data_IF_408158810512
#
_entry.id   IF_408158810512
#
_cell.length_a   1.000
_cell.length_b   1.000
_cell.length_c   1.000
_cell.angle_alpha   90.00
_cell.angle_beta   90.00
_cell.angle_gamma   90.00
#
_symmetry.space_group_name_H-M   'P 1'
#
loop_
_entity.id
_entity.type
_entity.pdbx_description
1 polymer ?
#
# COMPACT_ATOMS: atom_id res chain seq x y z
N UNK A 1 25.43 18.99 -50.83
CA UNK A 1 25.38 19.69 -49.40
C UNK A 1 24.29 18.55 -48.93
N UNK A 2 24.73 17.70 -48.00
CA UNK A 2 23.80 16.49 -48.07
C UNK A 2 23.43 17.06 -46.52
N UNK A 3 22.50 17.48 -46.21
CA UNK A 3 21.88 17.64 -44.54
C UNK A 3 21.17 16.61 -44.11
N UNK A 4 22.28 15.56 -43.42
CA UNK A 4 21.57 15.30 -41.54
C UNK A 4 20.34 15.03 -42.13
N UNK A 5 19.76 13.53 -42.54
CA UNK A 5 18.12 13.04 -42.21
C UNK A 5 18.65 11.72 -41.01
N UNK A 6 19.10 12.34 -39.65
CA UNK A 6 19.22 10.98 -38.66
C UNK A 6 18.26 11.47 -37.66
N UNK A 7 17.14 10.87 -37.19
CA UNK A 7 16.82 9.97 -35.99
C UNK A 7 15.03 10.24 -35.73
N UNK A 8 14.30 10.79 -36.71
CA UNK A 8 13.13 10.35 -37.03
C UNK A 8 12.15 9.41 -36.34
N UNK A 9 13.09 7.82 -36.61
CA UNK A 9 12.41 6.69 -36.22
C UNK A 9 12.86 6.11 -34.76
N UNK A 10 13.75 6.62 -34.51
CA UNK A 10 13.65 5.58 -32.90
C UNK A 10 13.51 6.39 -31.90
N UNK A 11 13.65 8.17 -32.19
CA UNK A 11 12.57 8.78 -31.27
C UNK A 11 11.30 8.77 -30.84
N UNK A 12 10.65 8.17 -32.09
CA UNK A 12 9.21 8.01 -31.99
C UNK A 12 8.77 7.10 -31.57
N UNK A 13 9.50 5.77 -31.55
CA UNK A 13 8.84 4.28 -31.21
C UNK A 13 9.18 4.58 -29.32
N UNK A 14 10.35 4.46 -28.96
CA UNK A 14 10.65 5.34 -27.29
C UNK A 14 9.73 6.07 -26.84
N UNK A 15 9.29 7.19 -27.36
CA UNK A 15 8.39 7.93 -26.97
C UNK A 15 7.18 7.35 -26.96
N UNK A 16 6.53 6.72 -27.95
CA UNK A 16 5.14 5.84 -27.44
C UNK A 16 5.39 5.12 -26.71
N UNK A 17 6.18 4.23 -26.60
CA UNK A 17 6.19 3.30 -25.52
C UNK A 17 6.19 3.65 -24.06
N UNK A 18 7.31 5.05 -23.92
CA UNK A 18 6.88 5.59 -22.59
C UNK A 18 6.04 6.49 -22.49
N UNK A 19 5.38 6.63 -23.37
CA UNK A 19 3.71 7.71 -23.29
C UNK A 19 2.82 6.64 -23.02
N UNK A 20 3.07 5.02 -23.32
CA UNK A 20 1.91 4.50 -22.54
C UNK A 20 1.90 3.87 -21.44
N UNK A 21 3.42 3.57 -21.11
CA UNK A 21 3.44 3.77 -19.44
C UNK A 21 3.48 4.44 -18.65
N UNK A 22 3.03 5.83 -19.08
CA UNK A 22 2.69 6.88 -18.11
C UNK A 22 1.21 6.63 -18.17
N UNK A 23 0.64 6.92 -19.20
CA UNK A 23 -0.87 6.79 -19.38
C UNK A 23 -1.23 5.36 -18.26
N UNK A 24 -1.06 4.45 -18.42
CA UNK A 24 -1.12 3.44 -17.29
C UNK A 24 -0.58 3.63 -16.07
N UNK A 25 0.25 4.53 -15.34
CA UNK A 25 0.24 4.50 -14.28
C UNK A 25 -0.11 5.76 -13.74
N UNK A 26 -0.56 6.56 -14.74
CA UNK A 26 -1.57 7.59 -13.74
C UNK A 26 -2.92 7.27 -14.04
N UNK A 27 -3.36 6.27 -14.34
CA UNK A 27 -4.57 5.54 -13.97
C UNK A 27 -4.08 4.55 -13.16
N UNK A 28 -3.35 4.00 -12.86
CA UNK A 28 -2.92 3.38 -11.71
C UNK A 28 -3.29 4.26 -10.51
N UNK A 29 -2.50 5.25 -10.26
CA UNK A 29 -2.74 6.38 -9.85
C UNK A 29 -4.19 6.91 -9.03
N UNK A 30 -4.70 7.49 -10.10
CA UNK A 30 -6.30 7.72 -9.60
C UNK A 30 -7.09 6.60 -9.38
N UNK A 31 -6.61 5.18 -9.74
CA UNK A 31 -7.58 4.10 -8.82
C UNK A 31 -6.74 4.24 -7.38
N UNK A 32 -5.42 4.46 -7.19
CA UNK A 32 -4.88 4.11 -5.55
C UNK A 32 -5.91 4.70 -5.11
N UNK A 33 -5.75 6.50 -5.67
CA UNK A 33 -6.27 7.53 -4.63
C UNK A 33 -7.43 7.56 -4.27
N UNK A 34 -8.77 6.74 -5.36
CA UNK A 34 -10.10 6.38 -4.65
C UNK A 34 -9.99 5.74 -3.76
N UNK A 35 -9.24 4.46 -3.64
CA UNK A 35 -9.35 3.26 -2.95
C UNK A 35 -8.63 3.76 -1.64
N UNK A 36 -8.10 4.60 -1.40
CA UNK A 36 -7.03 5.32 -0.46
C UNK A 36 -8.19 6.44 0.23
N UNK A 37 -9.01 7.10 -0.57
CA UNK A 37 -10.28 8.36 -0.19
C UNK A 37 -11.57 6.76 0.54
N UNK A 38 -11.66 5.76 0.23
CA UNK A 38 -12.59 4.81 0.96
C UNK A 38 -12.28 4.29 1.89
N UNK A 39 -10.87 3.95 1.87
CA UNK A 39 -10.22 3.89 2.76
C UNK A 39 -10.33 4.46 4.15
N UNK A 40 -10.33 6.09 4.03
CA UNK A 40 -10.33 7.55 4.62
C UNK A 40 -11.57 7.08 5.32
N UNK A 41 -12.63 7.34 4.21
CA UNK A 41 -13.92 7.01 4.89
C UNK A 41 -14.53 5.75 5.98
N UNK A 42 -13.86 5.05 5.78
CA UNK A 42 -14.10 3.76 6.49
C UNK A 42 -13.23 3.72 8.22
N UNK A 43 -12.32 4.33 7.84
CA UNK A 43 -11.57 4.46 8.98
C UNK A 43 -12.18 6.14 10.02
N UNK A 44 -13.20 7.05 9.22
CA UNK A 44 -13.95 8.19 9.87
C UNK A 44 -15.06 7.36 10.50
N UNK A 45 -16.08 5.78 9.65
CA UNK A 45 -17.26 6.01 10.31
C UNK A 45 -16.37 4.89 11.45
N UNK A 46 -15.73 4.06 11.96
CA UNK A 46 -15.47 3.33 12.65
C UNK A 46 -15.21 4.71 14.23
N UNK A 47 -14.24 5.64 14.16
CA UNK A 47 -14.06 6.53 15.18
C UNK A 47 -15.45 7.30 15.10
N UNK A 48 -16.57 7.50 14.69
CA UNK A 48 -17.58 7.92 14.72
C UNK A 48 -18.45 7.12 15.08
N UNK A 49 -18.30 5.45 15.35
CA UNK A 49 -18.63 4.52 16.33
C UNK A 49 -18.45 4.12 17.36
N UNK A 50 -17.10 4.90 17.68
CA UNK A 50 -16.29 5.12 19.00
C UNK A 50 -15.30 4.06 19.28
N UNK A 51 -14.62 3.94 18.11
CA UNK A 51 -13.60 2.61 17.51
C UNK A 51 -12.23 3.43 17.49
N UNK A 52 -11.40 2.91 18.28
CA UNK A 52 -10.06 3.06 18.04
C UNK A 52 -9.31 3.19 16.75
N UNK A 53 -8.72 4.35 15.82
CA UNK A 53 -8.11 3.57 14.38
C UNK A 53 -6.80 3.30 14.60
N UNK A 54 -5.99 3.80 15.48
CA UNK A 54 -4.79 3.03 15.88
C UNK A 54 -4.94 1.54 16.27
N UNK A 55 -5.58 1.08 17.32
CA UNK A 55 -6.08 -0.87 17.49
C UNK A 55 -5.97 -1.22 16.03
N UNK A 56 -7.18 -0.73 15.37
CA UNK A 56 -7.53 -1.29 14.32
C UNK A 56 -6.51 -1.65 13.37
N UNK A 57 -5.89 -0.42 13.06
CA UNK A 57 -4.58 -0.56 12.56
C UNK A 57 -3.35 -1.88 12.20
N UNK A 58 -3.61 -1.49 14.18
CA UNK A 58 -2.59 -2.97 14.78
C UNK A 58 -3.32 -4.27 14.39
N UNK A 59 -4.63 -4.00 14.58
CA UNK A 59 -5.31 -5.41 14.05
C UNK A 59 -4.91 -6.17 12.58
N UNK A 60 -5.06 -5.07 11.78
CA UNK A 60 -4.79 -5.25 10.38
C UNK A 60 -3.77 -5.95 10.08
N UNK A 61 -2.61 -5.63 10.77
CA UNK A 61 -1.06 -5.39 10.82
C UNK A 61 -0.98 -7.15 11.36
N UNK A 62 -1.37 -7.79 12.48
CA UNK A 62 -1.49 -8.77 12.40
C UNK A 62 -2.30 -10.01 11.77
N UNK A 63 -3.28 -9.52 10.81
CA UNK A 63 -4.34 -10.03 10.27
C UNK A 63 -3.41 -10.23 8.57
N UNK A 64 -2.61 -9.68 8.87
CA UNK A 64 -2.00 -9.79 7.06
C UNK A 64 -0.91 -11.05 7.14
N UNK A 65 -0.64 -11.26 8.53
CA UNK A 65 0.50 -12.25 9.05
C UNK A 65 0.10 -13.64 8.71
N UNK A 66 0.80 -14.41 8.30
CA UNK A 66 0.65 -16.08 8.18
C UNK A 66 -0.20 -16.39 9.49
N UNK A 67 -1.44 -17.02 9.31
CA UNK A 67 -2.29 -17.73 10.42
C UNK A 67 -0.77 -18.68 11.22
N UNK A 68 -0.67 -18.49 12.50
CA UNK A 68 0.60 -19.53 13.18
C UNK A 68 1.54 -18.62 13.49
N UNK A 69 1.91 -17.75 12.47
CA UNK A 69 3.77 -16.86 12.95
C UNK A 69 3.39 -15.86 14.29
N UNK A 70 1.93 -15.31 14.16
CA UNK A 70 1.11 -14.21 14.82
C UNK A 70 1.17 -15.20 16.44
N UNK A 71 0.70 -16.31 16.38
CA UNK A 71 -0.27 -17.32 17.42
C UNK A 71 1.37 -17.57 18.11
N UNK A 72 1.84 -17.84 17.97
CA UNK A 72 3.61 -18.29 18.30
C UNK A 72 4.28 -16.94 19.35
N UNK A 73 4.51 -15.59 18.36
CA UNK A 73 5.52 -14.93 19.04
C UNK A 73 3.83 -14.28 19.83
N UNK A 74 2.60 -14.29 19.98
CA UNK A 74 1.97 -13.94 21.08
C UNK A 74 1.80 -14.70 21.77
N UNK A 75 1.99 -16.03 22.19
CA UNK A 75 2.15 -16.48 23.35
C UNK A 75 3.58 -16.54 24.11
N UNK A 76 5.00 -16.66 23.37
CA UNK A 76 5.55 -16.23 23.98
C UNK A 76 6.00 -14.73 24.58
N UNK A 77 5.37 -13.53 23.79
CA UNK A 77 4.89 -12.11 24.70
C UNK A 77 4.73 -12.28 25.58
N UNK A 78 2.97 -12.72 25.69
CA UNK A 78 2.08 -13.61 27.43
C UNK A 78 3.21 -14.28 27.96
N UNK A 79 3.79 -14.84 28.07
CA UNK A 79 5.09 -15.17 28.91
C UNK A 79 5.62 -14.78 29.57
N UNK A 80 6.52 -13.46 28.45
CA UNK A 80 7.30 -12.71 28.94
C UNK A 80 6.31 -11.85 30.02
N UNK A 81 4.90 -11.35 29.31
CA UNK A 81 4.33 -10.32 30.11
C UNK A 81 4.20 -10.91 31.92
N UNK A 82 3.83 -12.12 31.91
CA UNK A 82 3.28 -12.71 32.78
C UNK A 82 4.83 -12.51 33.78
N UNK A 83 6.09 -13.21 33.36
CA UNK A 83 6.93 -13.31 34.13
C UNK A 83 7.41 -12.02 34.81
N UNK A 84 7.09 -10.20 34.36
CA UNK A 84 7.47 -9.16 34.18
C UNK A 84 6.22 -8.89 35.23
N UNK A 85 5.12 -9.44 35.19
CA UNK A 85 3.74 -9.24 36.43
C UNK A 85 3.33 -7.48 35.26
N UNK A 86 3.25 -8.22 34.23
CA UNK A 86 2.63 -6.71 33.03
C UNK A 86 1.13 -7.02 32.79
N UNK A 87 0.66 -8.16 33.10
CA UNK A 87 -0.66 -8.92 32.98
C UNK A 87 -1.12 -9.97 34.26
#
# INVERSE_FOLDING_TARGET
MSDIGHNSSISSAAAQELRLFVERLERLEEEIKGINDDKKDVYSELKGRGYDAKIVKKLLAIRRRKKGEHEEEMMVLETYMTALGMI
#
